data_IF_232742015134
#
_entry.id   IF_232742015134
#
_cell.length_a   1.000
_cell.length_b   1.000
_cell.length_c   1.000
_cell.angle_alpha   90.00
_cell.angle_beta   90.00
_cell.angle_gamma   90.00
#
_symmetry.space_group_name_H-M   'P 1'
#
loop_
_entity.id
_entity.type
_entity.pdbx_description
1 polymer ?
#
# COMPACT_ATOMS: atom_id res chain seq x y z
N UNK A 1 87.71 30.20 -18.10
CA UNK A 1 86.49 30.03 -17.04
C UNK A 1 85.81 31.17 -16.49
N UNK A 2 86.21 32.58 -16.65
CA UNK A 2 84.55 33.24 -16.16
C UNK A 2 83.57 33.67 -17.05
N UNK A 3 83.60 32.91 -17.86
CA UNK A 3 82.11 33.10 -18.64
C UNK A 3 81.15 31.59 -17.86
N UNK A 4 81.39 30.88 -17.16
CA UNK A 4 80.65 29.71 -16.28
C UNK A 4 79.95 29.64 -15.49
N UNK A 5 80.40 30.75 -15.20
CA UNK A 5 79.95 30.95 -13.63
C UNK A 5 78.84 31.75 -13.85
N UNK A 6 78.65 32.94 -14.72
CA UNK A 6 77.57 33.89 -15.39
C UNK A 6 76.53 32.56 -15.61
N UNK A 7 76.73 31.41 -16.36
CA UNK A 7 76.27 30.61 -17.73
C UNK A 7 74.99 29.88 -16.15
N UNK A 8 76.02 29.42 -15.71
CA UNK A 8 74.96 28.53 -14.24
C UNK A 8 74.69 29.64 -13.62
N UNK A 9 74.73 30.87 -13.29
CA UNK A 9 73.36 31.32 -11.94
C UNK A 9 72.58 31.31 -13.02
N UNK A 10 72.84 32.21 -14.30
CA UNK A 10 71.36 32.58 -15.00
C UNK A 10 70.80 30.73 -15.08
N UNK A 11 70.99 30.31 -15.20
CA UNK A 11 70.60 28.60 -15.39
C UNK A 11 69.59 28.43 -14.24
N UNK A 12 70.40 28.71 -12.94
CA UNK A 12 69.97 28.65 -11.44
C UNK A 12 68.41 29.67 -11.70
N UNK A 13 68.98 31.07 -11.57
CA UNK A 13 67.86 32.07 -11.62
C UNK A 13 66.70 31.73 -12.16
N UNK A 14 66.87 30.94 -13.84
CA UNK A 14 65.77 30.52 -14.88
C UNK A 14 64.95 29.37 -13.85
N UNK A 15 65.21 28.35 -13.02
CA UNK A 15 65.30 27.23 -12.54
C UNK A 15 64.08 27.66 -11.09
N UNK A 16 64.95 28.71 -10.25
CA UNK A 16 64.61 29.56 -8.92
C UNK A 16 62.94 30.03 -9.65
N UNK A 17 63.00 31.12 -10.81
CA UNK A 17 62.06 31.76 -11.39
C UNK A 17 61.09 30.89 -11.83
N UNK A 18 61.25 29.37 -12.32
CA UNK A 18 60.19 28.92 -12.85
C UNK A 18 59.68 28.23 -11.81
N UNK A 19 60.02 27.51 -10.95
CA UNK A 19 59.82 26.67 -9.89
C UNK A 19 58.80 27.62 -8.97
N UNK A 20 58.94 29.04 -8.29
CA UNK A 20 58.60 29.88 -7.83
C UNK A 20 57.11 30.13 -8.36
N UNK A 21 57.57 30.77 -10.28
CA UNK A 21 56.27 30.64 -10.95
C UNK A 21 54.73 29.59 -11.07
N UNK A 22 55.35 28.03 -10.91
CA UNK A 22 54.79 27.29 -10.62
C UNK A 22 54.14 26.71 -9.16
N UNK A 23 55.14 27.37 -8.32
CA UNK A 23 54.08 27.31 -6.54
C UNK A 23 53.20 28.72 -6.65
N UNK A 24 53.54 29.85 -6.82
CA UNK A 24 52.74 31.09 -6.65
C UNK A 24 51.87 30.73 -7.83
N UNK A 25 51.66 30.37 -8.88
CA UNK A 25 50.64 30.60 -9.53
C UNK A 25 49.88 28.95 -10.37
N UNK A 26 49.65 28.33 -9.02
CA UNK A 26 49.07 27.02 -9.12
C UNK A 26 48.11 26.83 -9.96
N UNK A 27 48.04 26.21 -11.23
CA UNK A 27 47.05 25.99 -12.34
C UNK A 27 45.75 25.65 -11.94
N UNK A 28 45.17 27.37 -12.36
CA UNK A 28 43.40 27.21 -11.16
C UNK A 28 42.95 26.44 -12.85
N UNK A 29 42.69 25.11 -12.07
CA UNK A 29 41.52 24.11 -12.74
C UNK A 29 40.53 24.52 -12.48
N UNK A 30 39.98 25.34 -13.07
CA UNK A 30 38.31 25.76 -12.80
C UNK A 30 37.12 24.30 -13.28
N UNK A 31 36.85 23.94 -12.30
CA UNK A 31 35.91 22.65 -12.37
C UNK A 31 34.64 23.31 -12.56
N UNK A 32 34.17 23.51 -13.77
CA UNK A 32 33.46 24.51 -14.63
C UNK A 32 31.73 23.17 -13.58
N UNK A 33 31.05 23.68 -13.31
CA UNK A 33 29.87 22.39 -12.82
C UNK A 33 28.70 23.62 -13.51
N UNK A 34 28.60 23.57 -14.93
CA UNK A 34 27.58 23.84 -16.29
C UNK A 34 27.22 22.54 -16.28
N UNK A 35 27.89 21.18 -16.49
CA UNK A 35 27.76 20.25 -16.98
C UNK A 35 26.44 19.65 -15.90
N UNK A 36 26.71 19.74 -14.85
CA UNK A 36 25.73 19.74 -13.77
C UNK A 36 24.43 20.16 -14.16
N UNK A 37 24.70 22.10 -13.78
CA UNK A 37 23.69 22.86 -14.09
C UNK A 37 22.88 22.35 -15.33
N UNK A 38 23.23 21.98 -16.54
CA UNK A 38 22.59 21.65 -17.59
C UNK A 38 21.83 20.24 -17.66
N UNK A 39 22.21 19.37 -16.76
CA UNK A 39 21.56 18.11 -15.98
C UNK A 39 20.35 18.79 -15.42
N UNK A 40 20.25 19.24 -14.63
CA UNK A 40 19.42 19.81 -13.62
C UNK A 40 18.54 20.51 -14.47
N UNK A 41 18.66 21.51 -15.32
CA UNK A 41 18.01 22.37 -15.98
C UNK A 41 17.04 21.12 -17.03
N UNK A 42 17.58 20.39 -17.71
CA UNK A 42 17.25 19.76 -18.63
C UNK A 42 16.19 18.49 -17.65
N UNK A 43 16.36 18.08 -16.33
CA UNK A 43 15.37 17.51 -16.13
C UNK A 43 14.01 18.11 -15.70
N UNK A 44 14.27 19.13 -15.23
CA UNK A 44 13.33 20.04 -15.01
C UNK A 44 12.41 20.68 -15.84
N UNK A 45 12.85 20.56 -16.79
CA UNK A 45 12.34 21.32 -17.96
C UNK A 45 11.36 19.72 -18.76
N UNK A 46 11.85 18.76 -18.64
CA UNK A 46 11.44 17.57 -19.27
C UNK A 46 10.14 17.54 -18.25
N UNK A 47 9.97 17.66 -17.02
CA UNK A 47 9.16 17.30 -15.73
C UNK A 47 7.94 18.34 -15.78
N UNK A 48 8.18 19.60 -15.87
CA UNK A 48 7.20 21.18 -16.57
C UNK A 48 6.53 20.75 -17.82
N UNK A 49 7.14 19.81 -18.65
CA UNK A 49 6.76 19.54 -20.05
C UNK A 49 5.55 18.02 -19.61
N UNK A 50 5.81 17.61 -19.20
CA UNK A 50 4.75 16.50 -18.65
C UNK A 50 3.72 16.76 -17.73
N UNK A 51 4.25 17.72 -17.05
CA UNK A 51 3.19 17.88 -16.01
C UNK A 51 2.28 18.66 -16.98
N UNK A 52 3.10 19.56 -18.18
CA UNK A 52 1.67 20.60 -18.61
C UNK A 52 1.09 20.03 -19.76
N UNK A 53 1.71 18.60 -20.35
CA UNK A 53 1.37 17.71 -21.31
C UNK A 53 -0.25 16.94 -20.34
N UNK A 54 -0.05 16.82 -19.13
CA UNK A 54 -0.91 16.30 -18.75
C UNK A 54 -0.67 14.60 -18.54
N UNK A 55 0.70 14.15 -18.83
CA UNK A 55 0.83 12.72 -19.06
C UNK A 55 1.82 12.38 -17.73
N UNK A 56 2.07 13.08 -16.48
CA UNK A 56 3.07 12.85 -15.76
C UNK A 56 2.65 11.76 -14.79
N UNK A 57 1.07 11.65 -14.56
CA UNK A 57 0.23 10.81 -13.65
C UNK A 57 0.59 9.51 -14.78
N UNK A 58 0.29 9.00 -16.03
CA UNK A 58 0.84 8.10 -16.85
C UNK A 58 2.21 7.70 -16.66
N UNK A 59 2.82 8.44 -16.95
CA UNK A 59 3.71 7.66 -16.88
C UNK A 59 4.85 7.56 -15.66
N UNK A 60 4.07 7.99 -14.47
CA UNK A 60 4.63 7.80 -12.74
C UNK A 60 3.85 6.23 -12.54
N UNK A 61 3.02 5.29 -13.27
CA UNK A 61 2.21 4.78 -12.92
C UNK A 61 1.74 3.26 -13.62
N UNK A 62 1.77 4.11 -15.41
CA UNK A 62 0.60 3.22 -15.97
C UNK A 62 1.46 2.99 -17.60
N UNK A 63 2.43 4.05 -17.75
CA UNK A 63 3.15 3.85 -18.97
C UNK A 63 4.91 3.85 -18.42
N UNK A 64 5.51 3.08 -19.46
CA UNK A 64 7.24 3.26 -19.59
C UNK A 64 7.45 4.68 -19.93
N UNK A 65 7.99 5.38 -19.30
CA UNK A 65 8.59 6.98 -19.75
C UNK A 65 9.75 6.12 -20.88
N UNK A 66 10.29 5.54 -20.94
CA UNK A 66 11.98 5.23 -21.39
C UNK A 66 11.31 5.26 -22.96
N UNK A 67 10.23 5.22 -23.98
CA UNK A 67 10.84 5.51 -25.17
C UNK A 67 10.33 6.94 -25.23
N UNK A 68 9.56 7.74 -24.71
CA UNK A 68 9.58 9.36 -24.73
C UNK A 68 11.19 9.77 -24.15
N UNK A 69 11.61 9.30 -23.01
CA UNK A 69 12.94 9.79 -22.71
C UNK A 69 14.01 9.60 -23.82
N UNK A 70 14.10 8.22 -24.60
CA UNK A 70 15.19 8.20 -25.74
C UNK A 70 14.99 9.14 -26.79
N UNK A 71 13.70 9.87 -27.06
CA UNK A 71 13.38 10.30 -27.94
C UNK A 71 13.77 12.18 -27.55
N UNK A 72 13.87 12.20 -26.43
CA UNK A 72 14.31 13.06 -26.03
C UNK A 72 15.33 13.45 -25.28
N UNK A 73 16.21 12.66 -24.98
CA UNK A 73 17.82 12.82 -24.19
C UNK A 73 18.79 12.63 -25.18
N UNK A 74 20.03 12.40 -24.84
CA UNK A 74 21.23 12.61 -25.97
C UNK A 74 21.79 10.84 -25.67
N UNK A 75 21.64 10.27 -26.69
CA UNK A 75 22.32 8.73 -26.72
C UNK A 75 23.20 8.21 -25.67
N UNK A 76 23.91 9.38 -24.86
CA UNK A 76 24.41 8.96 -23.66
C UNK A 76 24.37 9.13 -22.29
N UNK A 77 23.16 10.09 -22.51
CA UNK A 77 22.42 10.05 -21.23
C UNK A 77 21.99 9.12 -20.45
N UNK A 78 22.35 8.53 -19.41
CA UNK A 78 21.50 7.66 -18.78
C UNK A 78 20.45 8.34 -17.89
N UNK A 79 19.35 7.65 -17.92
CA UNK A 79 18.32 8.30 -16.73
C UNK A 79 17.37 7.02 -16.08
N UNK A 80 16.46 7.34 -15.27
CA UNK A 80 16.02 6.49 -14.07
C UNK A 80 14.40 7.17 -13.70
N UNK A 81 13.61 6.73 -13.11
CA UNK A 81 12.85 7.34 -12.31
C UNK A 81 12.14 6.56 -11.14
N UNK A 82 12.26 7.26 -9.79
CA UNK A 82 11.40 6.89 -9.09
C UNK A 82 10.12 7.61 -8.53
N UNK A 83 9.37 6.50 -7.88
CA UNK A 83 7.94 7.14 -7.46
C UNK A 83 7.96 6.54 -6.04
N UNK A 84 7.76 7.95 -5.24
CA UNK A 84 7.63 7.73 -3.80
C UNK A 84 6.07 8.30 -3.39
N UNK A 85 5.52 8.08 -2.37
CA UNK A 85 4.78 8.51 -1.76
C UNK A 85 3.52 7.64 -1.12
N UNK A 86 2.83 7.03 -2.82
CA UNK A 86 2.19 6.05 -2.94
C UNK A 86 2.29 4.27 -3.32
N UNK A 87 1.51 3.61 -3.40
CA UNK A 87 1.03 2.49 -3.40
C UNK A 87 1.82 2.14 -4.84
N UNK A 88 2.95 1.32 -5.09
CA UNK A 88 3.56 0.85 -5.96
C UNK A 88 2.41 -0.13 -6.45
N UNK A 89 2.56 -0.59 -8.17
CA UNK A 89 1.61 -0.83 -9.13
C UNK A 89 1.95 -2.28 -8.97
N UNK A 90 2.92 -2.80 -8.45
CA UNK A 90 3.54 -4.07 -8.22
C UNK A 90 3.52 -4.34 -6.63
N UNK A 91 3.22 -4.96 -5.88
CA UNK A 91 3.36 -5.14 -4.13
C UNK A 91 3.41 -6.85 -4.21
N UNK A 92 4.67 -7.39 -3.56
CA UNK A 92 5.23 -8.76 -3.58
C UNK A 92 5.07 -8.73 -1.92
N UNK A 93 4.21 -9.74 -1.69
CA UNK A 93 3.52 -10.24 -0.24
C UNK A 93 4.22 -12.06 0.06
N UNK A 94 5.13 -11.52 0.51
CA UNK A 94 5.58 -12.99 1.06
C UNK A 94 4.64 -13.67 2.36
N UNK A 95 3.96 -14.87 1.88
CA UNK A 95 3.13 -15.52 2.24
C UNK A 95 3.40 -16.87 3.15
N UNK A 96 3.44 -16.98 4.90
CA UNK A 96 4.04 -17.99 5.12
C UNK A 96 2.19 -18.78 5.70
N UNK A 97 2.16 -19.03 4.15
CA UNK A 97 0.59 -19.72 3.87
C UNK A 97 0.87 -21.44 3.18
N UNK A 98 -0.49 -21.94 3.48
CA UNK A 98 -0.70 -23.09 2.17
C UNK A 98 -1.23 -22.45 0.91
N UNK A 99 -0.82 -23.31 -0.17
CA UNK A 99 -1.12 -22.86 -1.40
C UNK A 99 -2.51 -22.41 -1.85
N UNK A 100 -3.67 -23.34 -1.09
CA UNK A 100 -5.02 -23.14 -1.07
C UNK A 100 -5.09 -21.90 -0.55
N UNK A 101 -4.64 -21.08 0.72
CA UNK A 101 -4.96 -19.61 1.58
C UNK A 101 -4.03 -18.76 -0.01
N UNK A 102 -3.06 -19.22 -0.39
CA UNK A 102 -2.24 -18.34 -1.17
C UNK A 102 -3.25 -17.96 -2.69
N UNK A 103 -4.39 -19.12 -2.97
CA UNK A 103 -5.05 -18.93 -4.52
C UNK A 103 -6.58 -17.91 -3.64
N UNK A 104 -6.47 -18.51 -2.83
CA UNK A 104 -7.61 -17.50 -1.81
C UNK A 104 -7.39 -16.05 -1.55
N UNK A 105 -5.93 -15.70 -1.22
CA UNK A 105 -5.96 -14.01 -1.15
C UNK A 105 -5.64 -13.61 -2.31
N UNK A 106 -5.23 -14.20 -3.10
CA UNK A 106 -4.63 -13.65 -4.89
C UNK A 106 -6.57 -13.41 -5.68
N UNK A 107 -6.94 -14.44 -5.17
CA UNK A 107 -8.56 -14.32 -5.94
C UNK A 107 -9.41 -13.26 -5.33
N UNK A 108 -9.24 -13.32 -3.89
CA UNK A 108 -9.92 -12.10 -3.30
C UNK A 108 -9.32 -10.05 -3.57
N UNK A 109 -7.95 -10.24 -3.65
CA UNK A 109 -7.47 -9.03 -3.39
C UNK A 109 -6.03 -9.00 -4.48
N UNK A 110 -6.03 -9.83 -5.43
CA UNK A 110 -4.83 -10.26 -6.66
C UNK A 110 -4.66 -8.98 -7.02
N UNK A 111 -5.73 -8.17 -7.65
CA UNK A 111 -5.69 -7.59 -8.23
C UNK A 111 -6.86 -6.54 -8.00
N UNK A 112 -6.38 -4.93 -7.64
CA UNK A 112 -7.09 -4.23 -7.36
C UNK A 112 -6.86 -3.06 -7.85
N UNK A 113 -8.14 -1.73 -7.95
CA UNK A 113 -8.22 -0.88 -8.72
C UNK A 113 -7.91 0.57 -7.85
N UNK A 114 -7.60 1.58 -7.73
CA UNK A 114 -7.39 2.89 -6.57
C UNK A 114 -6.90 4.25 -7.93
N UNK A 115 -7.62 5.11 -8.01
CA UNK A 115 -7.32 6.13 -8.68
C UNK A 115 -6.97 6.19 -10.37
N UNK A 116 -7.72 5.00 -10.78
CA UNK A 116 -7.82 4.72 -12.13
C UNK A 116 -6.69 3.57 -13.11
N UNK A 117 -5.50 3.08 -11.78
CA UNK A 117 -4.46 2.69 -11.70
C UNK A 117 -4.53 1.27 -10.83
N UNK A 118 -4.20 0.07 -12.00
CA UNK A 118 -3.98 -1.45 -11.23
C UNK A 118 -2.92 -1.31 -9.90
N UNK A 119 -3.26 -2.46 -9.06
CA UNK A 119 -2.49 -2.36 -7.97
C UNK A 119 -2.78 -4.16 -7.66
N UNK A 120 -1.28 -4.78 -8.46
CA UNK A 120 -1.30 -5.87 -8.46
C UNK A 120 -0.72 -6.50 -7.08
N UNK A 121 -1.43 -7.09 -6.22
CA UNK A 121 -0.94 -7.94 -4.82
C UNK A 121 -0.12 -9.29 -5.28
N UNK A 122 0.84 -9.79 -5.40
CA UNK A 122 1.89 -11.11 -5.93
C UNK A 122 1.97 -11.53 -4.39
N UNK A 123 1.11 -12.73 -4.43
CA UNK A 123 1.47 -14.15 -2.92
C UNK A 123 2.32 -14.70 -4.06
N UNK A 124 3.08 -14.75 -2.78
CA UNK A 124 4.63 -16.12 -3.22
C UNK A 124 4.79 -16.74 -1.95
N UNK A 125 4.77 -17.98 -1.77
CA UNK A 125 5.16 -18.52 -0.77
C UNK A 125 6.59 -18.43 -0.24
N UNK A 126 6.41 -18.49 1.34
CA UNK A 126 7.77 -18.01 2.16
C UNK A 126 7.56 -19.40 3.30
N UNK A 127 8.39 -19.24 3.72
CA UNK A 127 9.49 -19.67 5.34
C UNK A 127 9.76 -18.95 6.20
N UNK A 128 9.47 -18.93 7.28
CA UNK A 128 10.52 -18.29 8.37
C UNK A 128 11.49 -18.48 8.72
N UNK A 129 12.03 -19.54 7.59
CA UNK A 129 13.90 -20.09 7.91
C UNK A 129 14.20 -19.15 6.56
N UNK A 130 13.56 -18.96 5.40
CA UNK A 130 13.96 -18.36 3.81
C UNK A 130 12.57 -17.42 3.36
N UNK A 131 12.51 -15.98 3.99
CA UNK A 131 11.94 -14.75 3.42
C UNK A 131 12.44 -14.42 2.31
N UNK A 132 11.73 -14.36 0.76
CA UNK A 132 12.04 -13.89 -0.56
C UNK A 132 12.11 -12.58 -0.29
N UNK A 133 12.60 -11.65 -1.25
CA UNK A 133 12.82 -10.14 -1.05
C UNK A 133 11.12 -9.89 -1.45
N UNK A 134 10.20 -9.25 -0.51
CA UNK A 134 9.22 -8.63 -0.65
C UNK A 134 9.11 -7.77 0.38
N UNK A 135 7.83 -6.86 -0.10
CA UNK A 135 7.48 -5.88 0.20
C UNK A 135 6.20 -5.95 1.59
N UNK A 136 5.98 -7.32 1.64
CA UNK A 136 5.13 -7.59 3.20
C UNK A 136 5.51 -9.07 3.49
N UNK A 137 5.71 -9.48 4.97
CA UNK A 137 5.26 -10.67 5.17
C UNK A 137 4.83 -11.38 5.98
N UNK A 138 3.47 -12.18 5.67
CA UNK A 138 1.85 -12.87 6.00
C UNK A 138 2.54 -13.54 6.51
N UNK A 139 2.04 -13.38 8.17
CA UNK A 139 2.25 -15.13 8.59
C UNK A 139 1.05 -15.73 9.02
N UNK A 140 0.23 -17.04 8.60
CA UNK A 140 -0.64 -17.38 8.65
C UNK A 140 -0.85 -18.15 9.96
N UNK A 141 -1.95 -17.95 11.04
CA UNK A 141 -1.86 -19.09 12.05
C UNK A 141 -0.93 -18.57 12.63
N UNK A 142 -1.19 -19.28 14.38
CA UNK A 142 0.20 -19.00 15.29
C UNK A 142 0.94 -20.16 14.74
N UNK A 143 2.30 -19.18 15.50
CA UNK A 143 3.85 -19.83 14.87
C UNK A 143 4.71 -19.36 16.24
N UNK A 144 5.35 -20.11 16.77
CA UNK A 144 6.68 -19.52 17.51
C UNK A 144 7.57 -18.81 16.92
N UNK A 145 7.80 -17.47 17.17
CA UNK A 145 8.86 -16.69 16.90
C UNK A 145 9.69 -16.58 17.20
N UNK A 146 10.09 -17.11 18.18
CA UNK A 146 11.24 -16.90 19.05
C UNK A 146 12.91 -17.34 17.86
N UNK A 147 12.63 -18.61 17.81
CA UNK A 147 13.57 -18.71 16.48
C UNK A 147 14.30 -17.73 15.39
N UNK A 148 12.95 -16.96 15.13
CA UNK A 148 13.25 -16.08 13.62
C UNK A 148 13.48 -14.87 13.84
N UNK A 149 13.72 -14.20 15.64
CA UNK A 149 12.96 -12.81 15.82
C UNK A 149 14.19 -11.79 15.22
N UNK A 150 15.84 -12.40 14.98
CA UNK A 150 16.94 -11.70 14.28
C UNK A 150 16.44 -11.11 12.92
N UNK A 151 15.96 -12.36 12.22
CA UNK A 151 15.98 -12.25 10.91
C UNK A 151 14.85 -11.30 10.51
N UNK A 152 13.52 -11.63 11.77
CA UNK A 152 12.57 -10.91 11.39
C UNK A 152 12.46 -8.94 11.16
N UNK A 153 13.85 -8.75 12.69
CA UNK A 153 13.90 -7.55 12.80
C UNK A 153 14.86 -7.23 11.69
N UNK A 154 15.26 -8.07 10.76
CA UNK A 154 16.12 -7.46 9.93
C UNK A 154 15.66 -6.95 8.72
N UNK A 155 14.68 -8.40 8.40
CA UNK A 155 13.26 -7.94 7.46
C UNK A 155 12.98 -6.67 7.86
N UNK A 156 12.21 -5.69 8.62
CA UNK A 156 11.93 -4.97 9.54
C UNK A 156 12.68 -3.72 8.87
N UNK A 157 13.96 -3.55 9.24
CA UNK A 157 14.75 -2.87 9.03
C UNK A 157 15.08 -2.36 7.66
N UNK A 158 15.04 -3.23 6.41
CA UNK A 158 14.72 -2.83 5.21
C UNK A 158 13.80 -2.45 4.85
N UNK A 159 12.65 -1.77 5.85
CA UNK A 159 11.44 -0.98 5.58
C UNK A 159 10.86 -2.04 5.48
N UNK A 160 10.22 -3.20 5.14
CA UNK A 160 9.04 -4.12 5.05
C UNK A 160 8.39 -4.42 5.69
N UNK A 161 7.29 -4.26 5.80
CA UNK A 161 6.59 -4.90 6.69
C UNK A 161 5.46 -6.29 7.27
N UNK A 162 5.53 -6.57 8.45
CA UNK A 162 5.22 -7.66 9.19
C UNK A 162 3.46 -8.18 8.90
N UNK A 163 2.63 -8.72 8.88
CA UNK A 163 1.34 -9.16 9.44
C UNK A 163 1.24 -10.50 10.01
N UNK A 164 0.94 -10.69 11.51
CA UNK A 164 0.49 -12.27 11.52
C UNK A 164 -1.06 -12.05 11.85
N UNK A 165 -1.28 -12.87 11.46
CA UNK A 165 -3.12 -13.06 11.34
C UNK A 165 -2.46 -14.73 12.23
N UNK A 166 -3.15 -14.39 13.66
CA UNK A 166 -3.08 -15.80 14.39
C UNK A 166 -4.07 -15.48 15.68
N UNK A 167 -4.62 -16.29 16.18
CA UNK A 167 -5.49 -16.50 17.59
C UNK A 167 -4.34 -16.92 18.48
N UNK A 168 -4.22 -16.46 19.99
CA UNK A 168 -3.40 -17.12 20.79
C UNK A 168 -3.97 -18.03 21.86
N UNK A 169 -3.71 -19.38 21.36
CA UNK A 169 -4.35 -20.34 22.30
C UNK A 169 -3.34 -20.27 23.85
N UNK A 170 -1.77 -20.49 23.90
CA UNK A 170 -1.02 -19.69 25.01
C UNK A 170 -0.99 -18.11 25.55
N UNK A 171 0.06 -18.09 26.70
CA UNK A 171 0.53 -16.83 26.26
C UNK A 171 1.16 -16.18 25.20
N UNK A 172 0.87 -14.84 25.09
CA UNK A 172 1.69 -14.36 24.29
C UNK A 172 3.37 -14.24 24.37
N UNK A 173 4.04 -14.82 23.69
CA UNK A 173 5.44 -15.02 24.08
C UNK A 173 5.97 -13.80 23.69
N UNK A 174 7.92 -13.98 24.12
CA UNK A 174 8.58 -12.70 23.78
C UNK A 174 8.43 -12.14 22.83
N UNK A 175 9.28 -12.45 21.77
CA UNK A 175 9.31 -12.43 20.61
C UNK A 175 7.88 -12.09 20.19
N UNK A 176 6.80 -12.34 20.02
CA UNK A 176 5.82 -11.60 19.34
C UNK A 176 5.03 -10.02 20.23
N UNK A 177 5.49 -10.14 21.77
CA UNK A 177 5.48 -8.59 22.19
C UNK A 177 6.23 -7.75 21.94
N UNK A 178 7.74 -8.30 21.54
CA UNK A 178 8.62 -7.21 21.32
C UNK A 178 8.46 -6.86 19.75
N UNK A 179 8.22 -7.66 18.89
CA UNK A 179 7.37 -7.46 17.46
C UNK A 179 6.42 -6.77 17.04
N UNK A 180 5.33 -6.96 17.38
CA UNK A 180 4.04 -6.45 17.45
C UNK A 180 3.80 -5.41 18.17
N UNK A 181 4.24 -5.77 19.83
CA UNK A 181 4.10 -4.68 20.71
C UNK A 181 2.34 -4.82 21.39
N UNK A 182 2.42 -5.95 21.69
CA UNK A 182 0.82 -6.58 22.33
C UNK A 182 0.99 -7.42 23.60
N UNK A 183 0.10 -7.67 24.86
CA UNK A 183 0.36 -8.67 25.36
C UNK A 183 -0.76 -9.51 25.70
N UNK A 184 -1.24 -10.28 26.62
CA UNK A 184 -2.25 -10.96 27.21
C UNK A 184 -2.62 -9.83 28.09
N UNK A 185 -3.83 -10.00 28.39
CA UNK A 185 -4.80 -9.24 29.29
C UNK A 185 -5.46 -9.95 30.35
N UNK A 186 -5.68 -11.07 29.65
CA UNK A 186 -6.72 -11.82 30.74
C UNK A 186 -8.29 -12.07 29.67
N UNK A 187 -9.11 -13.19 30.35
CA UNK A 187 -9.99 -13.77 29.44
C UNK A 187 -11.24 -12.07 28.94
N UNK A 188 -11.83 -13.02 27.87
CA UNK A 188 -13.00 -12.26 27.17
C UNK A 188 -14.26 -13.14 26.75
N UNK A 189 -15.46 -13.22 27.47
CA UNK A 189 -16.31 -13.99 27.09
C UNK A 189 -17.41 -13.54 25.96
N UNK A 190 -17.80 -12.65 26.07
CA UNK A 190 -18.40 -11.94 24.82
C UNK A 190 -18.63 -10.57 24.17
N UNK A 191 -18.37 -10.31 23.23
CA UNK A 191 -18.49 -9.40 22.57
C UNK A 191 -19.73 -8.90 22.07
N UNK A 192 -20.58 -7.23 22.14
CA UNK A 192 -21.69 -7.28 21.24
C UNK A 192 -21.46 -6.68 20.00
N UNK A 193 -20.30 -5.84 19.36
CA UNK A 193 -20.25 -5.55 17.94
C UNK A 193 -18.49 -5.06 18.03
N UNK A 194 -18.07 -5.16 17.10
CA UNK A 194 -16.79 -4.53 16.50
C UNK A 194 -16.64 -3.56 15.90
N UNK A 195 -16.16 -2.09 16.09
CA UNK A 195 -15.98 -1.26 15.88
C UNK A 195 -14.46 -0.32 15.28
N UNK A 196 -14.39 0.17 14.24
CA UNK A 196 -12.83 0.71 13.95
C UNK A 196 -12.77 2.02 14.66
N UNK A 197 -11.37 2.46 14.93
CA UNK A 197 -10.87 3.46 16.03
C UNK A 197 -10.88 4.92 14.78
N UNK A 198 -11.68 5.87 14.96
CA UNK A 198 -12.05 6.83 13.90
C UNK A 198 -10.04 7.44 14.64
N UNK A 199 -9.28 7.68 13.67
CA UNK A 199 -8.13 8.33 13.86
C UNK A 199 -8.09 9.82 14.31
N UNK A 200 -7.41 10.52 15.25
CA UNK A 200 -7.18 11.49 15.86
C UNK A 200 -7.06 12.61 14.42
N UNK A 201 -5.58 12.28 13.87
CA UNK A 201 -5.18 12.77 12.96
C UNK A 201 -4.46 12.19 11.88
N UNK A 202 -3.96 13.07 10.90
CA UNK A 202 -3.13 12.11 9.77
C UNK A 202 -2.03 11.36 10.44
N UNK A 203 -1.02 11.98 11.56
CA UNK A 203 0.32 11.59 11.79
C UNK A 203 -0.64 10.36 13.35
N UNK A 204 -1.73 9.86 13.37
CA UNK A 204 -1.76 8.62 14.04
C UNK A 204 -1.76 7.23 13.26
N UNK A 205 -0.92 6.26 13.93
CA UNK A 205 -0.62 5.14 13.22
C UNK A 205 -1.45 4.29 12.41
N UNK A 206 -2.43 4.63 13.25
CA UNK A 206 -3.65 3.76 12.59
C UNK A 206 -4.40 4.92 11.43
N UNK A 207 -3.91 5.76 10.72
CA UNK A 207 -4.75 6.78 9.76
C UNK A 207 -4.39 6.31 8.37
N UNK A 208 -3.31 5.40 8.39
CA UNK A 208 -2.87 5.08 7.16
C UNK A 208 -3.98 3.49 6.52
N UNK A 209 -3.80 2.77 7.62
CA UNK A 209 -5.32 1.41 7.41
C UNK A 209 -6.45 1.87 7.19
N UNK A 210 -7.10 2.96 8.45
CA UNK A 210 -8.25 3.49 8.45
C UNK A 210 -8.71 4.31 6.59
N UNK A 211 -7.58 5.52 6.20
CA UNK A 211 -8.02 6.07 5.52
C UNK A 211 -8.09 5.15 3.58
N UNK A 212 -7.47 3.73 3.77
CA UNK A 212 -7.53 2.65 2.70
C UNK A 212 -8.42 1.78 2.81
N UNK A 213 -9.05 1.64 4.12
CA UNK A 213 -10.45 0.83 4.07
C UNK A 213 -11.59 1.68 3.60
N UNK A 214 -11.84 3.28 4.15
CA UNK A 214 -12.47 4.06 3.47
C UNK A 214 -12.50 3.93 2.39
N UNK A 215 -11.48 3.78 1.11
CA UNK A 215 -11.31 4.72 0.05
C UNK A 215 -10.89 3.76 -0.98
N UNK A 216 -10.60 2.54 -0.31
CA UNK A 216 -9.85 1.18 -1.29
C UNK A 216 -11.34 0.62 -2.25
N UNK A 217 -11.43 1.07 -3.65
CA UNK A 217 -12.79 0.38 -3.55
C UNK A 217 -12.42 -1.42 -4.04
N UNK A 218 -13.49 -1.80 -3.25
CA UNK A 218 -12.67 -3.76 -3.26
C UNK A 218 -13.74 -3.98 -4.28
N UNK A 219 -12.61 -4.92 -5.32
CA UNK A 219 -13.12 -5.38 -6.41
C UNK A 219 -14.39 -6.62 -6.03
N UNK A 220 -15.26 -6.73 -6.68
CA UNK A 220 -16.81 -7.34 -6.63
C UNK A 220 -16.87 -8.51 -7.83
N UNK A 221 -16.97 -9.56 -8.22
CA UNK A 221 -16.65 -10.15 -9.58
C UNK A 221 -18.59 -10.49 -9.75
N UNK A 222 -18.59 -10.29 -10.98
CA UNK A 222 -19.90 -11.25 -11.70
C UNK A 222 -19.43 -12.47 -12.51
N UNK A 223 -19.60 -13.48 -11.92
CA UNK A 223 -18.73 -14.63 -12.56
C UNK A 223 -20.11 -15.20 -13.23
N UNK A 224 -21.35 -14.89 -12.66
CA UNK A 224 -22.52 -15.70 -13.15
C UNK A 224 -23.63 -14.88 -14.63
N UNK A 225 -23.78 -15.42 -15.53
CA UNK A 225 -24.90 -14.48 -17.05
C UNK A 225 -25.85 -14.83 -16.32
N UNK A 226 -26.59 -13.72 -17.14
CA UNK A 226 -28.33 -13.48 -16.73
C UNK A 226 -28.96 -13.82 -17.78
N UNK A 227 -30.12 -14.26 -17.72
CA UNK A 227 -30.84 -13.52 -19.47
C UNK A 227 -31.35 -12.05 -18.65
N UNK A 228 -31.85 -11.59 -17.79
CA UNK A 228 -32.86 -10.90 -17.17
C UNK A 228 -32.47 -10.44 -15.88
N UNK A 229 -32.73 -9.27 -15.80
CA UNK A 229 -32.65 -8.31 -14.13
C UNK A 229 -34.03 -8.58 -13.71
N UNK A 230 -34.35 -9.38 -12.64
CA UNK A 230 -35.51 -9.61 -11.90
C UNK A 230 -35.63 -8.03 -11.28
N UNK A 231 -36.42 -7.39 -11.87
CA UNK A 231 -36.96 -5.83 -11.15
C UNK A 231 -37.87 -5.55 -9.73
N UNK A 232 -38.24 -5.09 -8.72
CA UNK A 232 -39.47 -4.82 -7.62
C UNK A 232 -39.16 -3.02 -7.85
N UNK A 233 -40.62 -2.35 -8.41
CA UNK A 233 -40.35 -0.84 -8.56
C UNK A 233 -39.59 -0.25 -9.61
N UNK A 234 -39.04 -0.81 -9.88
CA UNK A 234 -38.13 -0.67 -11.22
C UNK A 234 -38.23 -1.19 -12.74
N UNK A 235 -37.67 0.08 -13.63
CA UNK A 235 -38.49 0.03 -15.56
C UNK A 235 -37.35 -1.42 -15.70
N UNK A 236 -37.90 -2.44 -16.25
CA UNK A 236 -36.79 -3.61 -16.49
C UNK A 236 -35.78 -3.12 -17.68
N UNK A 237 -34.71 -2.90 -17.05
CA UNK A 237 -33.59 -2.37 -18.18
C UNK A 237 -33.51 -3.47 -19.35
N UNK A 238 -33.13 -2.98 -20.60
CA UNK A 238 -32.89 -3.87 -21.66
C UNK A 238 -31.49 -3.86 -21.91
N UNK A 239 -30.95 -5.27 -21.61
CA UNK A 239 -29.16 -5.14 -22.08
C UNK A 239 -29.04 -6.74 -22.68
N UNK A 240 -28.23 -6.50 -23.57
CA UNK A 240 -27.35 -7.46 -24.43
C UNK A 240 -26.90 -8.47 -23.89
N UNK A 241 -26.24 -7.76 -22.46
CA UNK A 241 -25.22 -9.03 -21.52
C UNK A 241 -25.89 -8.63 -20.45
N UNK A 242 -26.15 -9.43 -19.45
CA UNK A 242 -26.37 -9.43 -18.03
C UNK A 242 -25.54 -10.10 -17.12
N UNK A 243 -24.53 -9.92 -16.19
CA UNK A 243 -23.68 -10.33 -15.36
C UNK A 243 -24.29 -10.47 -14.09
N UNK A 244 -23.96 -11.29 -13.07
CA UNK A 244 -24.55 -11.35 -11.60
C UNK A 244 -23.58 -11.51 -10.68
N UNK A 245 -23.34 -11.12 -9.72
CA UNK A 245 -22.36 -11.17 -8.28
C UNK A 245 -23.04 -10.96 -6.97
N UNK A 246 -22.50 -11.40 -5.75
CA UNK A 246 -22.54 -11.22 -4.68
C UNK A 246 -21.82 -10.59 -3.75
N UNK A 247 -22.29 -8.92 -3.38
CA UNK A 247 -21.71 -8.86 -2.18
C UNK A 247 -21.62 -9.12 -1.00
N UNK A 248 -20.83 -9.11 -0.05
CA UNK A 248 -21.13 -10.59 1.45
C UNK A 248 -20.72 -9.43 2.44
N UNK A 249 -21.66 -8.70 3.20
CA UNK A 249 -20.89 -8.14 4.89
C UNK A 249 -21.81 -8.52 5.70
N UNK A 250 -21.78 -8.01 6.70
CA UNK A 250 -22.40 -8.49 7.96
C UNK A 250 -23.44 -9.49 8.35
N UNK A 251 -22.70 -10.87 7.60
CA UNK A 251 -23.47 -12.03 7.35
C UNK A 251 -24.40 -11.88 6.49
N UNK A 252 -24.56 -10.89 5.89
CA UNK A 252 -25.63 -10.95 4.27
C UNK A 252 -25.16 -10.79 3.42
N UNK A 253 -25.39 -11.21 2.30
CA UNK A 253 -25.38 -11.33 1.29
C UNK A 253 -26.48 -10.51 0.23
N UNK A 254 -25.61 -9.62 -0.50
CA UNK A 254 -26.79 -8.88 -1.19
C UNK A 254 -26.09 -8.90 -3.17
N UNK A 255 -27.42 -10.04 -3.25
CA UNK A 255 -26.90 -9.95 -5.50
C UNK A 255 -27.30 -8.68 -5.41
N UNK A 256 -26.24 -8.58 -6.71
CA UNK A 256 -26.08 -7.29 -7.82
C UNK A 256 -26.12 -7.99 -9.37
N UNK A 257 -26.53 -6.86 -9.95
CA UNK A 257 -26.52 -7.23 -11.59
C UNK A 257 -25.66 -6.42 -12.38
N UNK A 258 -25.08 -6.42 -13.36
CA UNK A 258 -24.13 -4.91 -14.33
C UNK A 258 -24.88 -5.73 -15.67
N UNK A 259 -25.33 -4.14 -15.51
CA UNK A 259 -26.23 -4.31 -17.22
C UNK A 259 -25.76 -3.73 -18.08
N UNK A 260 -24.63 -2.24 -17.95
CA UNK A 260 -23.77 -1.67 -18.75
C UNK A 260 -22.48 -0.97 -17.94
N UNK A 261 -21.70 -0.22 -18.32
CA UNK A 261 -20.78 0.65 -17.88
C UNK A 261 -21.39 1.41 -17.20
N UNK A 262 -22.17 1.96 -16.63
CA UNK A 262 -22.66 3.29 -16.11
C UNK A 262 -23.63 3.10 -14.94
N UNK A 263 -24.17 1.78 -14.60
CA UNK A 263 -25.26 1.51 -13.90
C UNK A 263 -25.15 -0.14 -13.16
N UNK A 264 -25.63 -0.27 -12.08
CA UNK A 264 -25.60 -1.68 -10.93
C UNK A 264 -26.66 -1.43 -10.38
N UNK A 265 -27.74 -2.44 -10.52
CA UNK A 265 -28.81 -2.75 -9.92
C UNK A 265 -28.28 -4.07 -8.61
N UNK A 266 -29.64 -3.85 -7.34
CA UNK A 266 -28.99 -4.27 -6.09
C UNK A 266 -30.45 -4.74 -5.79
N UNK A 267 -30.28 -5.94 -4.88
CA UNK A 267 -31.25 -6.25 -4.00
C UNK A 267 -31.11 -6.08 -2.51
N UNK A 268 -31.52 -5.11 -2.22
CA UNK A 268 -31.79 -4.39 -1.18
C UNK A 268 -32.05 -5.48 0.14
N UNK A 269 -33.46 -6.44 -0.08
CA UNK A 269 -34.04 -6.90 0.83
C UNK A 269 -34.07 -8.47 0.68
N UNK A 270 -33.00 -9.16 -0.05
CA UNK A 270 -32.46 -10.20 -0.26
C UNK A 270 -34.07 -10.66 -0.89
N UNK A 271 -34.96 -10.65 -1.79
CA UNK A 271 -36.16 -10.97 -2.57
C UNK A 271 -35.79 -11.55 -4.10
N UNK A 272 -34.51 -11.61 -4.39
CA UNK A 272 -33.94 -11.93 -5.48
C UNK A 272 -34.19 -11.18 -6.36
N UNK A 273 -35.06 -9.86 -6.17
CA UNK A 273 -35.10 -8.64 -7.28
C UNK A 273 -34.36 -7.19 -7.07
N UNK A 274 -34.05 -7.08 -7.53
CA UNK A 274 -33.38 -4.95 -7.84
C UNK A 274 -34.36 -4.38 -7.47
N UNK A 275 -34.12 -3.74 -6.55
CA UNK A 275 -35.31 -2.59 -5.36
C UNK A 275 -34.23 -1.61 -5.54
N UNK A 276 -32.88 -1.28 -5.92
CA UNK A 276 -31.95 -0.12 -6.31
C UNK A 276 -31.02 -0.15 -8.00
N UNK A 277 -30.80 1.09 -8.05
CA UNK A 277 -30.10 1.35 -9.27
C UNK A 277 -29.08 2.25 -8.94
N UNK A 278 -27.91 1.98 -8.90
CA UNK A 278 -27.33 2.96 -8.40
C UNK A 278 -25.78 3.14 -9.68
N UNK A 279 -25.92 4.38 -10.03
CA UNK A 279 -24.73 5.11 -11.04
C UNK A 279 -23.66 4.96 -10.71
N UNK A 280 -22.55 4.71 -11.69
CA UNK A 280 -21.63 4.92 -11.37
C UNK A 280 -20.64 6.64 -10.65
N UNK A 281 -19.51 6.23 -9.91
CA UNK A 281 -19.55 7.66 -8.99
C UNK A 281 -20.40 8.26 -8.09
N UNK A 282 -21.66 7.10 -7.94
CA UNK A 282 -22.77 7.22 -6.71
C UNK A 282 -22.67 7.05 -5.31
N UNK A 283 -23.03 7.33 -4.40
CA UNK A 283 -22.78 6.91 -2.90
C UNK A 283 -24.13 6.47 -2.90
N UNK A 284 -24.40 5.08 -2.25
CA UNK A 284 -25.61 4.82 -2.26
C UNK A 284 -26.21 4.22 -0.73
N UNK A 285 -26.75 3.16 -0.04
CA UNK A 285 -27.11 2.80 1.34
C UNK A 285 -27.31 1.32 1.21
N UNK A 286 -27.00 0.25 1.90
CA UNK A 286 -27.17 -0.81 2.21
C UNK A 286 -27.62 -1.34 3.46
N UNK A 287 -28.16 -1.78 3.84
CA UNK A 287 -28.63 -1.86 5.23
C UNK A 287 -28.58 -0.76 6.46
N UNK A 288 -28.52 0.34 5.90
CA UNK A 288 -28.17 1.40 7.09
C UNK A 288 -26.57 2.04 7.02
N UNK A 289 -25.73 1.33 5.86
CA UNK A 289 -24.50 1.48 5.45
C UNK A 289 -24.41 2.53 4.33
N UNK A 290 -23.19 3.03 4.05
CA UNK A 290 -22.93 4.11 3.07
C UNK A 290 -21.54 3.23 2.37
N UNK A 291 -22.08 2.89 1.35
CA UNK A 291 -21.04 2.82 0.08
C UNK A 291 -20.62 3.64 -1.12
N UNK A 292 -19.91 3.53 -1.90
CA UNK A 292 -19.50 4.12 -3.15
C UNK A 292 -18.92 3.38 -4.15
N UNK A 293 -20.04 3.50 -5.43
CA UNK A 293 -19.48 3.07 -6.42
C UNK A 293 -18.01 3.53 -7.55
N UNK A 294 -17.52 3.11 -7.05
CA UNK A 294 -15.98 3.45 -8.22
C UNK A 294 -16.05 3.25 -9.40
N UNK A 295 -16.32 2.22 -9.76
CA UNK A 295 -15.81 1.76 -11.66
C UNK A 295 -16.69 0.31 -11.78
N UNK A 296 -17.28 0.33 -12.84
CA UNK A 296 -17.53 -0.63 -13.18
C UNK A 296 -16.59 -1.22 -14.37
N UNK A 297 -16.53 -2.20 -14.50
CA UNK A 297 -15.74 -2.86 -15.59
C UNK A 297 -16.48 -3.81 -16.71
N UNK A 298 -16.93 -2.96 -17.80
CA UNK A 298 -17.79 -3.87 -19.00
C UNK A 298 -17.91 -5.19 -18.54
N UNK A 299 -19.02 -5.10 -18.09
CA UNK A 299 -19.89 -6.70 -17.32
C UNK A 299 -19.25 -7.43 -16.89
N UNK A 300 -17.54 -7.27 -16.15
CA UNK A 300 -17.37 -8.37 -15.46
C UNK A 300 -17.11 -8.14 -13.85
N UNK A 301 -17.27 -7.15 -13.85
CA UNK A 301 -16.66 -6.86 -11.89
C UNK A 301 -16.84 -5.30 -12.12
N UNK A 302 -17.25 -4.86 -10.09
CA UNK A 302 -17.63 -3.27 -10.00
C UNK A 302 -16.31 -3.17 -8.83
N UNK A 303 -16.20 -2.14 -8.66
CA UNK A 303 -15.82 -1.27 -7.56
C UNK A 303 -16.10 -0.72 -6.65
N UNK A 304 -16.22 -1.06 -4.97
CA UNK A 304 -16.84 -0.74 -4.10
C UNK A 304 -16.51 -0.04 -3.12
N UNK A 305 -16.54 1.22 -2.38
CA UNK A 305 -15.54 1.48 -1.46
C UNK A 305 -16.63 1.80 -0.21
N UNK A 306 -16.32 1.26 1.45
CA UNK A 306 -17.11 1.64 2.37
C UNK A 306 -16.50 2.91 2.59
N UNK A 307 -17.57 3.40 3.45
CA UNK A 307 -17.94 5.14 3.69
C UNK A 307 -17.81 5.20 4.84
N UNK A 308 -17.01 5.97 5.63
CA UNK A 308 -16.58 5.99 7.28
C UNK A 308 -18.50 6.13 8.08
N UNK A 309 -18.27 5.18 9.48
CA UNK A 309 -19.16 4.61 9.91
C UNK A 309 -19.83 3.44 9.72
N UNK A 310 -18.85 2.72 9.06
CA UNK A 310 -19.19 1.46 9.02
C UNK A 310 -18.75 0.71 10.70
N UNK A 311 -19.46 -0.25 10.71
CA UNK A 311 -19.29 -1.12 11.70
C UNK A 311 -19.51 -2.57 11.14
N UNK A 312 -18.32 -3.31 11.79
CA UNK A 312 -18.32 -4.78 11.62
C UNK A 312 -19.86 -4.91 12.94
N UNK A 313 -21.12 -5.13 12.51
CA UNK A 313 -22.14 -5.70 13.39
C UNK A 313 -22.12 -6.69 12.99
N UNK A 314 -22.17 -7.90 14.42
CA UNK A 314 -21.56 -9.60 14.02
C UNK A 314 -22.44 -10.26 14.84
N UNK A 315 -23.78 -10.65 14.69
CA UNK A 315 -24.14 -11.40 15.14
C UNK A 315 -23.76 -12.58 16.73
N UNK A 316 -24.39 -12.68 17.56
CA UNK A 316 -23.90 -13.74 18.45
C UNK A 316 -23.09 -14.90 17.99
N UNK A 317 -23.09 -15.43 16.58
CA UNK A 317 -22.72 -16.54 16.45
C UNK A 317 -21.29 -16.49 15.63
N UNK A 318 -20.64 -14.97 15.22
CA UNK A 318 -19.77 -14.79 14.52
C UNK A 318 -19.57 -13.60 15.48
N UNK A 319 -17.81 -13.26 15.38
CA UNK A 319 -17.67 -12.48 16.60
C UNK A 319 -15.98 -11.91 15.95
N UNK A 320 -15.60 -11.26 14.93
CA UNK A 320 -14.44 -11.19 14.60
C UNK A 320 -13.03 -10.56 15.42
N UNK A 321 -13.82 -10.35 16.56
CA UNK A 321 -13.08 -9.79 17.73
C UNK A 321 -12.54 -11.03 18.67
N UNK A 322 -13.55 -12.21 18.20
CA UNK A 322 -13.55 -13.24 19.50
C UNK A 322 -12.75 -14.47 19.54
N UNK A 323 -11.12 -14.44 19.98
CA UNK A 323 -10.44 -15.83 20.04
C UNK A 323 -11.39 -16.91 20.46
N UNK A 324 -10.42 -18.02 19.95
CA UNK A 324 -10.82 -19.38 20.72
C UNK A 324 -10.80 -19.63 21.80
N UNK A 325 -9.58 -19.31 22.29
CA UNK A 325 -9.49 -19.06 23.61
C UNK A 325 -9.59 -18.25 24.91
N UNK A 326 -10.49 -17.67 23.91
CA UNK A 326 -11.41 -16.67 24.98
C UNK A 326 -9.70 -15.45 25.38
N UNK A 327 -8.64 -15.31 25.25
CA UNK A 327 -7.89 -14.46 25.93
C UNK A 327 -8.61 -12.84 25.41
N UNK A 328 -7.85 -11.78 26.17
CA UNK A 328 -7.87 -10.30 25.73
C UNK A 328 -6.78 -10.12 25.42
N UNK A 329 -6.04 -9.75 24.22
CA UNK A 329 -5.18 -8.84 23.64
C UNK A 329 -5.09 -7.74 23.58
N UNK A 330 -4.37 -7.02 24.27
CA UNK A 330 -4.17 -5.18 24.30
C UNK A 330 -2.98 -4.97 23.44
N UNK A 331 -2.57 -4.19 23.48
CA UNK A 331 -1.64 -3.28 22.97
C UNK A 331 -0.76 -3.09 24.28
N UNK A 332 0.92 -3.50 23.92
CA UNK A 332 1.80 -3.11 25.25
C UNK A 332 1.98 -1.63 25.82
N UNK A 333 2.12 -1.29 26.68
CA UNK A 333 1.69 -0.07 27.92
C UNK A 333 0.34 0.53 27.25
N UNK A 334 -0.83 -0.30 27.29
CA UNK A 334 -2.13 -0.12 27.08
C UNK A 334 -2.27 1.32 26.15
N UNK A 335 -1.86 1.20 25.05
CA UNK A 335 -1.21 2.28 23.94
C UNK A 335 -2.56 2.35 22.72
N UNK A 336 -3.57 2.27 23.67
CA UNK A 336 -5.11 2.21 22.80
C UNK A 336 -5.30 2.74 21.33
N UNK A 337 -4.33 3.82 20.92
CA UNK A 337 -4.16 4.55 19.41
C UNK A 337 -3.86 3.40 18.41
N UNK A 338 -3.09 2.59 19.32
CA UNK A 338 -2.39 1.29 18.36
C UNK A 338 -3.20 0.54 17.95
N UNK A 339 -4.11 -0.11 18.31
CA UNK A 339 -5.38 -0.55 17.63
C UNK A 339 -6.26 0.06 16.72
N UNK A 340 -6.74 -0.79 15.60
CA UNK A 340 -7.25 -0.31 14.57
C UNK A 340 -9.14 -0.68 14.85
N UNK A 341 -9.22 -1.68 15.56
CA UNK A 341 -10.45 -2.63 15.38
C UNK A 341 -10.41 -3.54 16.74
N UNK A 342 -11.44 -2.99 17.35
CA UNK A 342 -11.92 -3.36 18.69
C UNK A 342 -12.99 -4.07 18.68
N UNK A 343 -13.62 -5.23 19.67
CA UNK A 343 -14.76 -5.19 20.27
C UNK A 343 -15.20 -4.57 21.23
N UNK A 344 -17.14 -4.52 21.73
CA UNK A 344 -16.93 -4.01 22.88
C UNK A 344 -17.93 -4.53 23.50
N UNK A 345 -18.18 -4.86 24.63
CA UNK A 345 -18.98 -5.58 25.65
C UNK A 345 -19.41 -4.48 26.69
N UNK A 346 -20.56 -3.97 25.94
CA UNK A 346 -21.29 -3.27 27.08
C UNK A 346 -21.82 -3.78 28.36
N UNK A 347 -21.09 -3.46 29.74
CA UNK A 347 -22.00 -3.47 30.69
C UNK A 347 -22.99 -2.68 31.45
N UNK A 348 -23.54 -3.81 32.19
CA UNK A 348 -24.85 -2.56 32.64
C UNK A 348 -24.59 -1.33 33.57
N UNK A 349 -23.03 -1.67 34.46
CA UNK A 349 -22.56 -0.42 34.65
C UNK A 349 -21.87 0.63 34.24
N UNK A 350 -21.98 0.58 32.84
CA UNK A 350 -21.64 2.31 31.35
C UNK A 350 -20.01 1.79 31.29
N UNK A 351 -19.26 0.91 32.24
CA UNK A 351 -17.75 1.19 31.36
C UNK A 351 -17.98 -0.10 30.19
N UNK A 352 -17.52 0.63 28.80
CA UNK A 352 -17.53 -0.22 28.11
C UNK A 352 -15.81 -0.96 27.90
N UNK A 353 -16.11 -2.68 27.69
CA UNK A 353 -14.88 -3.11 27.95
C UNK A 353 -14.69 -3.25 26.40
N UNK A 354 -12.86 -2.89 26.29
CA UNK A 354 -12.55 -3.47 24.89
C UNK A 354 -11.62 -4.84 24.98
N UNK A 355 -12.04 -5.32 23.70
CA UNK A 355 -10.90 -6.43 23.19
C UNK A 355 -10.49 -6.17 21.79
N UNK A 356 -9.07 -6.07 21.34
CA UNK A 356 -8.17 -5.33 20.39
C UNK A 356 -7.81 -7.05 19.34
N UNK A 357 -8.29 -6.32 18.17
CA UNK A 357 -8.24 -7.30 17.24
C UNK A 357 -7.34 -6.91 15.96
N UNK A 358 -7.23 -5.58 15.68
CA UNK A 358 -5.91 -5.23 15.56
C UNK A 358 -5.38 -4.67 15.70
N UNK A 359 -3.96 -5.07 15.71
CA UNK A 359 -2.95 -3.75 16.72
C UNK A 359 -1.78 -3.59 15.70
N UNK A 360 -1.48 -2.52 15.90
CA UNK A 360 -0.25 -1.80 14.78
C UNK A 360 0.77 -1.86 15.91
N UNK A 361 2.07 -1.65 15.50
CA UNK A 361 3.15 -1.46 16.55
C UNK A 361 3.38 -0.24 16.74
N UNK A 362 4.51 0.62 16.83
CA UNK A 362 4.95 1.77 17.39
C UNK A 362 5.22 2.48 15.67
N UNK A 363 5.81 1.48 15.08
CA UNK A 363 5.80 2.06 13.42
C UNK A 363 5.23 2.03 12.28
N UNK A 364 3.86 1.01 12.68
CA UNK A 364 3.11 1.03 12.14
C UNK A 364 3.30 -0.15 10.75
N UNK A 365 4.38 -0.73 10.37
CA UNK A 365 4.59 -1.63 9.96
C UNK A 365 4.86 -3.38 10.30
N UNK A 366 4.72 -3.33 11.33
CA UNK A 366 3.90 -4.43 12.18
C UNK A 366 2.71 -4.47 12.91
N UNK A 367 1.89 -5.62 11.92
CA UNK A 367 0.47 -5.70 12.37
C UNK A 367 0.20 -7.14 12.94
N UNK A 368 -1.24 -6.74 13.78
CA UNK A 368 -1.66 -8.81 14.63
C UNK A 368 -3.15 -8.32 14.27
N UNK A 369 -3.79 -9.54 13.57
CA UNK A 369 -4.62 -9.39 13.24
C UNK A 369 -5.38 -10.54 13.96
N UNK A 370 -6.52 -10.71 14.58
CA UNK A 370 -7.07 -12.38 15.06
C UNK A 370 -7.12 -13.01 13.74
N UNK A 371 -7.65 -13.97 14.32
CA UNK A 371 -7.63 -15.23 12.87
C UNK A 371 -9.23 -15.11 12.53
N UNK A 372 -9.59 -14.36 11.66
CA UNK A 372 -11.17 -14.72 11.17
C UNK A 372 -11.28 -15.53 10.52
N UNK A 373 -10.68 -16.68 10.65
CA UNK A 373 -10.74 -18.06 9.15
C UNK A 373 -11.69 -19.34 10.19
N UNK A 374 -10.88 -19.66 11.57
CA UNK A 374 -12.07 -20.30 12.09
C UNK A 374 -13.36 -20.63 11.93
N UNK A 375 -14.41 -19.70 11.75
CA UNK A 375 -15.88 -19.80 12.07
C UNK A 375 -16.48 -19.39 10.36
N UNK A 376 -16.30 -18.86 9.42
CA UNK A 376 -16.97 -18.88 8.48
C UNK A 376 -16.05 -18.24 6.96
N UNK A 377 -16.28 -18.81 6.04
CA UNK A 377 -15.60 -17.92 4.46
C UNK A 377 -15.63 -16.59 4.66
N UNK A 378 -14.41 -16.38 4.52
CA UNK A 378 -14.01 -14.84 4.45
C UNK A 378 -15.03 -13.75 3.89
N UNK A 379 -15.39 -12.79 4.93
CA UNK A 379 -16.43 -11.64 4.05
C UNK A 379 -15.74 -10.93 3.06
N UNK A 380 -16.29 -10.06 2.18
CA UNK A 380 -16.14 -8.93 1.77
C UNK A 380 -15.04 -7.53 2.53
N UNK A 381 -16.25 -7.35 3.75
CA UNK A 381 -15.24 -6.39 4.30
C UNK A 381 -14.07 -6.89 5.22
N UNK A 382 -14.12 -7.93 5.27
CA UNK A 382 -12.70 -8.55 5.98
C UNK A 382 -11.99 -8.61 4.90
N UNK A 383 -12.35 -8.87 3.68
CA UNK A 383 -10.94 -8.96 2.50
C UNK A 383 -10.67 -7.55 2.52
N UNK A 384 -11.45 -6.55 2.61
CA UNK A 384 -10.97 -5.02 2.38
C UNK A 384 -10.14 -4.81 3.89
N UNK A 385 -10.41 -5.12 4.51
CA UNK A 385 -10.18 -4.96 6.38
C UNK A 385 -8.58 -5.68 5.81
N UNK A 386 -7.92 -6.28 5.47
CA UNK A 386 -6.97 -7.26 5.00
C UNK A 386 -6.44 -6.72 3.77
N UNK A 387 -6.90 -6.55 3.36
CA UNK A 387 -6.28 -5.37 1.73
C UNK A 387 -5.37 -4.33 2.39
N UNK A 388 -6.50 -3.47 3.25
CA UNK A 388 -6.25 -2.46 4.17
C UNK A 388 -4.50 -2.27 5.01
N UNK A 389 -4.57 -3.23 5.59
CA UNK A 389 -3.50 -3.98 6.54
C UNK A 389 -2.50 -4.64 5.76
N UNK A 390 -2.47 -4.91 4.41
CA UNK A 390 -1.11 -5.06 3.60
C UNK A 390 -0.85 -3.95 2.99
N UNK A 391 -1.56 -3.26 2.56
CA UNK A 391 -1.12 -2.19 1.51
C UNK A 391 -0.65 -0.89 2.61
N UNK A 392 -1.38 -0.74 4.05
CA UNK A 392 -0.64 -0.24 4.63
C UNK A 392 0.97 -0.65 5.51
N UNK A 393 0.93 -1.65 5.83
CA UNK A 393 2.58 -2.58 6.18
C UNK A 393 3.64 -2.21 4.64
N UNK A 394 2.74 -2.60 3.66
CA UNK A 394 3.76 -2.35 2.55
C UNK A 394 5.16 -1.57 2.46
N UNK A 395 6.00 -2.11 1.55
CA UNK A 395 7.00 -1.04 1.38
C UNK A 395 6.62 -0.11 0.34
N UNK A 396 7.15 0.96 0.21
CA UNK A 396 6.84 2.22 -0.49
C UNK A 396 8.03 2.37 -1.17
N UNK A 397 8.68 2.05 -0.99
CA UNK A 397 10.44 2.21 -1.69
C UNK A 397 10.38 2.18 -2.89
N UNK A 398 10.23 2.40 -4.10
CA UNK A 398 10.65 2.05 -5.55
C UNK A 398 12.07 1.39 -5.48
N UNK A 399 12.32 0.27 -6.13
CA UNK A 399 13.95 -0.04 -6.35
C UNK A 399 14.59 0.70 -6.10
N UNK A 400 15.41 0.87 -5.20
CA UNK A 400 17.17 1.24 -5.31
C UNK A 400 17.42 1.49 -6.77
N UNK A 401 18.41 2.43 -6.86
CA UNK A 401 19.40 2.61 -7.85
C UNK A 401 20.61 1.88 -8.56
N UNK A 402 19.81 1.19 -9.52
CA UNK A 402 21.11 -0.08 -10.26
C UNK A 402 22.33 0.40 -10.72
N UNK A 403 22.33 2.17 -10.55
CA UNK A 403 23.89 2.37 -10.78
C UNK A 403 24.96 2.63 -9.94
N UNK A 404 25.78 1.46 -8.97
CA UNK A 404 26.86 1.81 -8.70
C UNK A 404 28.38 2.60 -9.59
N UNK A 405 28.29 3.68 -10.37
CA UNK A 405 28.67 3.77 -11.31
C UNK A 405 28.94 5.49 -12.17
N UNK A 406 27.58 6.10 -11.90
CA UNK A 406 27.35 7.58 -11.72
C UNK A 406 28.50 8.60 -11.79
N UNK A 407 29.11 9.63 -12.59
CA UNK A 407 30.25 10.12 -12.22
C UNK A 407 29.51 11.39 -12.09
N UNK A 408 28.56 11.40 -12.74
CA UNK A 408 27.92 13.24 -12.54
C UNK A 408 26.16 12.64 -12.96
N UNK A 409 25.16 13.03 -11.65
CA UNK A 409 23.61 12.25 -11.99
C UNK A 409 23.31 13.21 -10.96
N UNK A 410 22.00 13.65 -11.23
CA UNK A 410 20.84 14.80 -10.43
C UNK A 410 19.07 13.61 -10.69
N UNK A 411 19.04 13.39 -9.14
CA UNK A 411 17.68 13.17 -9.30
C UNK A 411 16.74 14.66 -8.66
N UNK A 412 15.79 15.28 -10.03
CA UNK A 412 14.80 15.97 -9.89
C UNK A 412 13.54 15.35 -9.73
N UNK A 413 12.89 15.86 -8.58
CA UNK A 413 11.77 15.35 -7.98
C UNK A 413 10.86 16.32 -8.39
N UNK A 414 9.64 16.45 -8.60
CA UNK A 414 8.21 16.84 -8.87
C UNK A 414 6.88 16.30 -7.90
N UNK A 415 6.50 16.96 -6.95
CA UNK A 415 5.39 16.71 -6.44
C UNK A 415 3.91 16.89 -6.69
N UNK A 416 3.14 15.96 -6.90
CA UNK A 416 1.94 15.78 -7.31
C UNK A 416 0.66 15.45 -6.63
N UNK A 417 -0.42 15.30 -6.74
CA UNK A 417 -1.56 14.94 -6.04
C UNK A 417 -3.07 14.52 -7.37
N UNK A 418 -3.55 13.17 -6.70
CA UNK A 418 -4.87 12.86 -7.43
C UNK A 418 -5.72 12.26 -6.12
N UNK A 419 -7.02 12.31 -6.66
CA UNK A 419 -7.96 12.17 -6.23
C UNK A 419 -9.09 11.50 -6.58
N UNK A 420 -9.29 10.99 -6.79
CA UNK A 420 -10.48 10.27 -7.67
C UNK A 420 -10.81 8.86 -6.88
N UNK A 421 -10.36 8.20 -6.23
CA UNK A 421 -10.86 7.31 -5.28
C UNK A 421 -10.80 7.53 -3.78
N UNK A 422 -9.11 7.97 -3.86
CA UNK A 422 -8.71 8.18 -2.56
C UNK A 422 -7.16 9.45 -2.83
N UNK A 423 -7.59 10.11 -1.92
CA UNK A 423 -6.28 11.35 -1.46
C UNK A 423 -5.09 10.54 -1.89
N UNK A 424 -4.14 10.72 -3.06
CA UNK A 424 -3.03 10.67 -2.58
C UNK A 424 -1.83 11.66 -3.10
N UNK A 425 -0.47 11.58 -2.34
CA UNK A 425 0.46 12.90 -2.71
C UNK A 425 1.25 11.48 -2.94
N UNK A 426 2.46 12.13 -4.31
CA UNK A 426 3.15 11.28 -4.67
C UNK A 426 4.21 12.24 -5.44
N UNK A 427 5.59 11.25 -5.26
CA UNK A 427 7.09 12.12 -5.60
C UNK A 427 7.48 11.36 -6.96
N UNK A 428 7.19 11.72 -7.93
CA UNK A 428 8.22 11.24 -8.89
C UNK A 428 9.43 11.98 -9.26
N UNK A 429 10.27 11.34 -9.52
CA UNK A 429 11.44 11.89 -9.41
C UNK A 429 12.33 11.37 -10.48
N UNK A 430 12.50 12.24 -11.90
CA UNK A 430 13.51 11.97 -12.69
C UNK A 430 15.24 12.20 -12.15
N UNK A 431 15.87 10.49 -12.50
CA UNK A 431 17.14 10.81 -12.27
C UNK A 431 17.92 11.36 -14.15
N UNK A 432 18.45 11.87 -14.04
CA UNK A 432 19.32 11.93 -15.17
C UNK A 432 21.21 12.19 -15.14
N UNK A 433 21.72 11.50 -15.83
CA UNK A 433 23.03 11.35 -15.37
C UNK A 433 24.11 10.45 -16.56
N UNK A 434 25.33 11.17 -16.50
CA UNK A 434 26.05 10.15 -17.39
C UNK A 434 27.08 9.63 -16.76
N UNK A 435 27.51 8.33 -17.53
CA UNK A 435 28.58 7.25 -17.01
C UNK A 435 29.72 7.67 -17.03
N UNK A 436 30.27 8.88 -17.62
CA UNK A 436 31.62 9.07 -17.96
C UNK A 436 31.80 10.48 -17.60
#
# INVERSE_FOLDING_TARGET
MKAQIPMIEAIISIIILLTTFSIFFPGFIYQSKWPEAQILLKSRDILVTLDRLKRIWNYSFVEDISDFLNTVLEPNMLFWTETEGTFKSRIIVACNCTLEQISNLTRWIGKLKLNGREINLDFVQASLNNIPSSDVLLIFGYKNLEPYKNLLLDYLKKGNGIIEIADFESSVENAQKEIFGIVDSGSWDSIDYDRTIKPLNASSITYQPYKIFYHLPLLLRSPTKENSIPTEGLASPTCPNITSGNFTFNQTVKKFWICNSTHVYFDTNQNSKADIVVRLNEDFTLQGYKFHLNYINNYTDIGISFRPFYNFTDTDTFQFCRQPSKKRIIPLNNENERAFLYGIKKTGAGEDIRSFCVILNASGKVIWLTDPTDTIALEDDHKLLLASLILAASNKKSLQLPYAGLRIGYLTPYVNTINEDMFEVYKFSLGLGYPY
#
